data_IF_114856882210
#
_entry.id   IF_114856882210
#
_cell.length_a   1.000
_cell.length_b   1.000
_cell.length_c   1.000
_cell.angle_alpha   90.00
_cell.angle_beta   90.00
_cell.angle_gamma   90.00
#
_symmetry.space_group_name_H-M   'P 1'
#
loop_
_entity.id
_entity.type
_entity.pdbx_description
1 polymer ?
#
# COMPACT_ATOMS: atom_id res chain seq x y z
N UNK A 1 21.01 15.75 -7.92
CA UNK A 1 19.75 15.19 -7.27
C UNK A 1 19.10 15.71 -7.75
N UNK A 2 18.05 14.36 -9.11
CA UNK A 2 16.75 14.94 -8.96
C UNK A 2 16.00 15.10 -8.17
N UNK A 3 14.81 16.24 -8.44
CA UNK A 3 13.69 16.48 -7.15
C UNK A 3 12.86 15.17 -6.66
N UNK A 4 13.07 15.17 -5.87
CA UNK A 4 11.59 14.12 -5.43
C UNK A 4 10.19 14.49 -6.38
N UNK A 5 9.92 13.71 -7.44
CA UNK A 5 8.65 14.14 -8.25
C UNK A 5 7.34 13.73 -7.09
N UNK A 6 7.13 14.26 -6.74
CA UNK A 6 5.57 13.66 -6.31
C UNK A 6 4.97 12.91 -7.11
N UNK A 7 4.91 11.49 -6.44
CA UNK A 7 3.99 10.34 -7.04
C UNK A 7 2.70 11.45 -6.59
N UNK A 8 2.16 11.61 -7.34
CA UNK A 8 0.77 12.86 -7.70
C UNK A 8 -0.10 11.60 -7.62
N UNK A 9 -0.93 11.19 -6.16
CA UNK A 9 -2.19 10.24 -6.35
C UNK A 9 -3.13 11.00 -7.25
N UNK A 10 -2.81 10.93 -8.59
CA UNK A 10 -4.21 11.37 -9.42
C UNK A 10 -5.66 10.36 -9.18
N UNK A 11 -6.88 10.78 -9.80
CA UNK A 11 -7.95 9.94 -9.66
C UNK A 11 -8.01 8.47 -10.01
N UNK A 12 -7.48 8.04 -11.09
CA UNK A 12 -7.08 6.75 -10.90
C UNK A 12 -6.63 5.94 -10.49
N UNK A 13 -5.48 6.75 -9.87
CA UNK A 13 -4.77 5.63 -9.41
C UNK A 13 -4.89 5.29 -8.28
N UNK A 14 -6.21 6.59 -6.88
CA UNK A 14 -6.72 6.62 -5.59
C UNK A 14 -8.11 5.43 -6.12
N UNK A 15 -8.53 5.71 -7.14
CA UNK A 15 -10.04 4.71 -7.48
C UNK A 15 -9.58 3.42 -7.24
N UNK A 16 -8.03 2.92 -8.14
CA UNK A 16 -7.92 1.24 -8.45
C UNK A 16 -7.46 1.36 -7.20
N UNK A 17 -6.81 1.43 -5.71
CA UNK A 17 -6.53 1.17 -4.43
C UNK A 17 -8.04 0.96 -3.72
N UNK A 18 -8.23 2.60 -4.12
CA UNK A 18 -9.72 2.32 -3.36
C UNK A 18 -10.76 0.89 -3.37
N UNK A 19 -10.61 0.83 -4.54
CA UNK A 19 -12.10 -0.52 -4.90
C UNK A 19 -11.60 -1.68 -5.07
N UNK A 20 -10.26 -1.72 -5.02
CA UNK A 20 -9.42 -2.97 -4.37
C UNK A 20 -9.34 -3.53 -2.75
N UNK A 21 -9.39 -2.10 -1.57
CA UNK A 21 -9.46 -2.03 -0.43
C UNK A 21 -10.72 -2.74 -0.14
N UNK A 22 -12.31 -2.10 -0.75
CA UNK A 22 -13.15 -1.79 -1.06
C UNK A 22 -13.84 -3.32 -1.00
N UNK A 23 -13.24 -4.22 -2.37
CA UNK A 23 -12.91 -5.88 -2.80
C UNK A 23 -12.79 -6.29 -1.51
N UNK A 24 -11.39 -6.24 -1.19
CA UNK A 24 -10.64 -7.29 0.56
C UNK A 24 -11.80 -6.72 1.67
N UNK A 25 -12.33 -5.73 1.37
CA UNK A 25 -13.65 -5.29 2.90
C UNK A 25 -14.93 -6.69 2.25
N UNK A 26 -15.13 -6.35 1.09
CA UNK A 26 -16.20 -6.77 0.68
C UNK A 26 -16.51 -8.76 0.74
N UNK A 27 -15.18 -9.23 0.87
CA UNK A 27 -14.93 -10.67 1.18
C UNK A 27 -14.56 -10.55 2.37
N UNK A 28 -14.25 -9.80 3.56
CA UNK A 28 -14.57 -10.12 4.64
C UNK A 28 -12.96 -10.37 5.44
N UNK A 29 -11.83 -9.84 4.32
CA UNK A 29 -10.59 -10.32 4.30
C UNK A 29 -9.66 -9.27 5.34
N UNK A 30 -8.98 -9.24 5.67
CA UNK A 30 -8.10 -8.52 6.56
C UNK A 30 -7.16 -7.69 5.08
N UNK A 31 -7.60 -6.15 5.55
CA UNK A 31 -7.36 -4.97 4.81
C UNK A 31 -5.31 -4.64 4.87
N UNK A 32 -5.03 -5.78 4.58
CA UNK A 32 -3.39 -5.50 4.34
C UNK A 32 -2.75 -5.60 2.89
N UNK A 33 -1.87 -4.98 2.71
CA UNK A 33 -1.17 -4.72 1.65
C UNK A 33 -0.98 -5.86 0.23
N UNK A 34 -0.53 -6.67 1.05
CA UNK A 34 -0.87 -8.37 -0.14
C UNK A 34 -1.99 -8.54 -0.59
N UNK A 35 -3.07 -8.38 0.23
CA UNK A 35 -4.89 -8.58 0.31
C UNK A 35 -5.04 -7.40 -1.00
N UNK A 36 -4.52 -6.61 -0.64
CA UNK A 36 -5.12 -5.01 -1.37
C UNK A 36 -4.35 -5.19 -3.03
N UNK A 37 -3.28 -6.18 -2.95
CA UNK A 37 -2.14 -6.31 -4.58
C UNK A 37 -3.26 -7.23 -5.00
N UNK A 38 -3.76 -8.59 -4.10
CA UNK A 38 -4.17 -9.28 -4.88
C UNK A 38 -5.51 -9.02 -5.57
N UNK A 39 -5.98 -8.22 -4.94
CA UNK A 39 -7.34 -7.90 -5.22
C UNK A 39 -7.28 -6.52 -6.59
N UNK A 40 -6.42 -6.40 -6.54
CA UNK A 40 -6.10 -5.45 -7.78
C UNK A 40 -5.27 -6.19 -8.90
N UNK A 41 -4.84 -7.27 -8.94
CA UNK A 41 -4.61 -8.06 -10.01
C UNK A 41 -5.31 -9.35 -10.25
N UNK A 42 -6.17 -9.61 -9.37
CA UNK A 42 -7.76 -10.56 -9.53
C UNK A 42 -8.40 -9.17 -10.58
N UNK A 43 -8.67 -8.29 -10.31
CA UNK A 43 -9.77 -6.95 -10.87
C UNK A 43 -8.90 -7.05 -12.67
N UNK A 44 -7.53 -6.86 -12.77
CA UNK A 44 -7.04 -7.09 -14.02
C UNK A 44 -7.44 -8.52 -14.74
N UNK A 45 -7.43 -9.47 -14.57
CA UNK A 45 -7.86 -10.83 -14.69
C UNK A 45 -8.97 -10.77 -15.57
N UNK A 46 -10.25 -9.86 -14.58
CA UNK A 46 -11.68 -9.72 -14.75
C UNK A 46 -12.06 -9.02 -15.78
N UNK A 47 -11.03 -8.25 -16.69
CA UNK A 47 -11.26 -7.92 -17.93
C UNK A 47 -11.36 -5.99 -17.79
N UNK A 48 -10.47 -4.93 -17.40
CA UNK A 48 -10.67 -3.84 -17.26
C UNK A 48 -10.00 -3.23 -18.44
N UNK A 49 -10.64 -1.96 -18.75
CA UNK A 49 -10.20 -1.89 -20.07
C UNK A 49 -8.51 -1.15 -20.38
N UNK A 50 -8.27 -0.82 -21.20
CA UNK A 50 -6.47 0.15 -21.15
C UNK A 50 -6.20 1.08 -20.27
N UNK A 51 -7.08 1.78 -19.83
CA UNK A 51 -7.32 2.78 -18.73
C UNK A 51 -6.92 2.29 -17.61
N UNK A 52 -8.01 1.72 -17.08
CA UNK A 52 -7.84 0.96 -15.87
C UNK A 52 -6.84 0.19 -15.86
N UNK A 53 -6.28 -0.67 -16.97
CA UNK A 53 -4.73 -1.53 -16.75
C UNK A 53 -3.88 -0.87 -16.13
N UNK A 54 -3.53 0.21 -16.98
CA UNK A 54 -2.60 1.60 -16.47
C UNK A 54 -2.66 1.81 -15.29
N UNK A 55 -3.61 2.31 -14.83
CA UNK A 55 -3.79 2.71 -13.35
C UNK A 55 -3.87 1.78 -12.48
N UNK A 56 -4.03 0.41 -12.39
CA UNK A 56 -3.62 -0.94 -11.85
C UNK A 56 -2.72 -1.41 -11.62
N UNK A 57 -1.73 -1.06 -12.83
CA UNK A 57 -0.21 -1.13 -13.12
C UNK A 57 0.46 -0.20 -11.82
N UNK A 58 0.03 0.98 -12.30
CA UNK A 58 0.49 1.85 -11.62
C UNK A 58 0.36 1.89 -9.90
N UNK A 59 -0.68 1.82 -9.64
CA UNK A 59 -1.42 1.00 -7.91
C UNK A 59 -0.07 -0.06 -7.84
N UNK A 60 -0.16 -1.03 -8.49
CA UNK A 60 0.88 -2.27 -7.62
C UNK A 60 2.15 -1.71 -7.48
N UNK A 61 2.88 -0.95 -8.67
CA UNK A 61 4.38 -0.77 -8.55
C UNK A 61 4.29 0.42 -7.51
N UNK A 62 3.43 1.64 -7.12
CA UNK A 62 3.31 2.29 -5.53
C UNK A 62 3.21 1.56 -4.50
N UNK A 63 2.42 0.37 -4.31
CA UNK A 63 1.90 -0.34 -3.48
C UNK A 63 3.75 -0.87 -2.82
N UNK A 64 3.98 -2.17 -3.84
CA UNK A 64 5.37 -2.51 -4.33
C UNK A 64 6.59 -1.59 -3.27
N UNK A 65 6.83 -0.16 -4.48
CA UNK A 65 7.32 0.71 -3.76
C UNK A 65 7.43 1.19 -2.36
N UNK A 66 5.90 1.71 -2.04
CA UNK A 66 5.90 1.57 -0.57
C UNK A 66 6.48 0.52 0.72
N UNK A 67 5.82 -0.67 0.18
CA UNK A 67 6.40 -2.36 0.96
C UNK A 67 8.06 -1.96 1.16
N UNK A 68 8.71 -2.07 -0.24
CA UNK A 68 9.75 -2.07 -0.43
C UNK A 68 11.03 -0.46 0.39
N UNK A 69 10.05 0.53 0.40
CA UNK A 69 10.82 1.74 0.89
C UNK A 69 10.52 1.67 2.59
N UNK A 70 9.39 1.19 2.76
CA UNK A 70 9.10 1.07 4.36
C UNK A 70 9.77 0.13 4.93
N UNK A 71 10.45 -1.16 4.75
CA UNK A 71 11.86 -1.74 4.85
C UNK A 71 13.16 -0.85 5.34
N UNK A 72 13.39 0.36 5.15
CA UNK A 72 14.69 1.37 5.00
C UNK A 72 13.86 2.02 6.45
N UNK A 73 13.00 2.14 6.49
CA UNK A 73 12.89 3.34 7.37
C UNK A 73 12.18 2.58 8.68
N UNK A 74 12.28 1.58 9.21
CA UNK A 74 12.67 0.97 10.42
C UNK A 74 13.59 0.66 10.78
N UNK A 75 14.78 1.64 11.66
CA UNK A 75 15.72 1.57 12.84
C UNK A 75 15.74 3.01 13.04
N UNK A 76 15.24 3.23 14.52
CA UNK A 76 15.99 3.41 15.47
C UNK A 76 15.84 2.16 16.46
N UNK A 77 16.85 1.80 16.66
CA UNK A 77 17.26 1.01 17.85
C UNK A 77 16.50 1.04 19.06
N UNK A 78 15.41 0.29 19.32
CA UNK A 78 14.90 0.43 20.48
C UNK A 78 16.03 -0.14 21.62
N UNK A 79 16.99 0.63 22.18
CA UNK A 79 17.68 0.23 23.14
C UNK A 79 17.22 0.55 24.07
N UNK A 80 16.44 -0.66 24.86
CA UNK A 80 16.41 -0.79 26.27
C UNK A 80 16.06 0.56 27.13
N UNK A 81 14.80 1.43 26.99
CA UNK A 81 14.16 2.31 28.05
C UNK A 81 13.99 1.42 29.67
N UNK A 82 14.93 1.39 30.27
CA UNK A 82 15.05 0.87 31.96
C UNK A 82 13.26 0.85 32.16
N UNK A 83 12.48 -0.34 32.59
CA UNK A 83 11.62 -0.16 33.20
C UNK A 83 11.96 -0.19 34.91
N UNK A 84 11.88 0.78 35.88
CA UNK A 84 11.77 1.08 36.80
C UNK A 84 10.54 1.56 37.54
N UNK A 85 9.68 1.28 38.22
CA UNK A 85 8.25 1.10 38.60
C UNK A 85 8.21 2.41 39.34
N UNK A 86 7.10 3.28 39.55
CA UNK A 86 6.93 4.02 40.36
C UNK A 86 6.59 2.84 41.84
N UNK A 87 6.87 3.25 42.69
CA UNK A 87 5.72 3.01 44.07
C UNK A 87 5.74 4.64 44.85
N UNK A 88 4.38 4.70 45.51
CA UNK A 88 3.93 5.83 46.13
C UNK A 88 5.00 6.15 47.36
#
# INVERSE_FOLDING_TARGET
>A
MQPYKEVGFDHELCLAIGSAVLDVVAQGEETSAPAVMSAIERSVEQGLNDGEVAAADDALDLIARLINDCRFVHLPDEEEVSHALVEF
#
